data_IF_567069283413
#
_entry.id   IF_567069283413
#
_cell.length_a   1.000
_cell.length_b   1.000
_cell.length_c   1.000
_cell.angle_alpha   90.00
_cell.angle_beta   90.00
_cell.angle_gamma   90.00
#
_symmetry.space_group_name_H-M   'P 1'
#
loop_
_entity.id
_entity.type
_entity.pdbx_description
1 polymer ?
#
# COMPACT_ATOMS: atom_id res chain seq x y z
N UNK A 1 20.73 7.87 -7.87
CA UNK A 1 19.54 6.75 -8.13
C UNK A 1 20.38 6.30 -9.08
N UNK A 2 20.38 4.56 -8.84
CA UNK A 2 20.54 4.14 -10.18
C UNK A 2 19.84 3.45 -10.28
N UNK A 3 19.68 2.65 -11.83
CA UNK A 3 18.52 2.13 -12.70
C UNK A 3 18.30 0.59 -11.65
N UNK A 4 19.24 0.28 -10.61
CA UNK A 4 18.90 -0.67 -10.11
C UNK A 4 18.14 0.02 -9.13
N UNK A 5 18.34 0.94 -8.21
CA UNK A 5 17.22 1.29 -7.11
C UNK A 5 15.89 1.66 -7.86
N UNK A 6 15.75 2.56 -8.66
CA UNK A 6 14.34 2.71 -9.72
C UNK A 6 13.43 1.76 -9.76
N UNK A 7 14.27 0.26 -10.58
CA UNK A 7 13.38 -1.01 -10.15
C UNK A 7 12.93 -1.28 -8.97
N UNK A 8 13.89 -1.66 -8.27
CA UNK A 8 13.47 -1.54 -6.47
C UNK A 8 12.16 -0.92 -6.14
N UNK A 9 12.65 0.63 -5.88
CA UNK A 9 11.46 1.61 -5.66
C UNK A 9 10.29 1.55 -6.37
N UNK A 10 10.09 0.76 -7.85
CA UNK A 10 9.09 0.74 -8.15
C UNK A 10 8.12 -0.62 -7.94
N UNK A 11 9.06 -1.78 -7.50
CA UNK A 11 8.76 -3.26 -7.42
C UNK A 11 7.64 -2.78 -5.78
N UNK A 12 8.80 -2.52 -5.01
CA UNK A 12 8.07 -1.66 -3.71
C UNK A 12 6.46 -1.19 -3.69
N UNK A 13 7.04 -0.07 -4.14
CA UNK A 13 5.27 0.59 -4.47
C UNK A 13 4.40 -0.40 -5.19
N UNK A 14 4.34 -1.08 -5.98
CA UNK A 14 3.76 -2.14 -6.78
C UNK A 14 3.41 -3.27 -5.42
N UNK A 15 4.65 -3.49 -4.80
CA UNK A 15 3.83 -4.70 -3.56
C UNK A 15 2.75 -3.64 -2.38
N UNK A 16 3.00 -2.99 -2.27
CA UNK A 16 2.73 -1.58 -1.11
C UNK A 16 1.01 -1.98 -2.06
N UNK A 17 0.87 -1.42 -3.09
CA UNK A 17 -0.33 -0.93 -4.02
C UNK A 17 -1.03 -2.23 -3.58
N UNK A 18 -0.63 -3.17 -3.79
CA UNK A 18 -1.52 -4.86 -4.06
C UNK A 18 -1.47 -5.43 -2.45
N UNK A 19 -0.92 -5.03 -1.35
CA UNK A 19 -1.02 -5.44 -0.03
C UNK A 19 -2.18 -4.75 0.73
N UNK A 20 -2.38 -3.39 0.09
CA UNK A 20 -3.45 -2.33 0.48
C UNK A 20 -4.84 -2.83 0.14
N UNK A 21 -4.77 -3.05 -1.23
CA UNK A 21 -6.18 -3.45 -2.51
C UNK A 21 -6.61 -4.89 -1.97
N UNK A 22 -5.52 -5.49 -1.48
CA UNK A 22 -6.17 -7.50 -0.54
C UNK A 22 -6.76 -6.61 1.14
N UNK A 23 -5.99 -5.70 1.56
CA UNK A 23 -6.70 -5.67 3.05
C UNK A 23 -8.30 -5.02 2.60
N UNK A 24 -8.06 -4.12 1.78
CA UNK A 24 -9.10 -3.13 1.54
C UNK A 24 -10.82 -4.05 0.64
N UNK A 25 -10.01 -5.25 0.03
CA UNK A 25 -10.68 -6.30 -0.58
C UNK A 25 -11.46 -7.21 0.84
N UNK A 26 -10.55 -7.52 1.89
CA UNK A 26 -10.96 -8.16 3.01
C UNK A 26 -11.69 -7.79 3.96
N UNK A 27 -11.79 -6.48 4.33
CA UNK A 27 -12.58 -5.50 4.92
C UNK A 27 -13.81 -5.57 4.82
N UNK A 28 -14.55 -6.47 6.30
CA UNK A 28 -15.98 -6.59 6.09
C UNK A 28 -16.70 -5.40 6.89
N UNK A 29 -16.39 -4.17 7.32
CA UNK A 29 -17.10 -3.19 7.57
C UNK A 29 -16.38 -1.73 6.80
N UNK A 30 -16.96 -0.91 7.14
CA UNK A 30 -16.49 0.41 6.22
C UNK A 30 -15.47 1.04 7.21
N UNK A 31 -15.70 0.91 8.49
CA UNK A 31 -14.82 1.67 9.53
C UNK A 31 -13.18 0.99 9.70
N UNK A 32 -13.27 -0.75 9.30
CA UNK A 32 -11.96 -1.07 9.30
C UNK A 32 -11.66 -0.39 7.73
N UNK A 33 -12.18 -0.47 6.70
CA UNK A 33 -11.60 0.50 5.55
C UNK A 33 -10.91 1.36 5.84
N UNK A 34 -11.26 2.35 6.82
CA UNK A 34 -10.86 3.68 6.68
C UNK A 34 -9.56 3.93 7.75
N UNK A 35 -9.95 2.73 8.62
CA UNK A 35 -8.79 2.90 9.05
C UNK A 35 -7.46 2.29 8.16
N UNK A 36 -7.62 1.35 7.49
CA UNK A 36 -6.65 0.64 6.32
C UNK A 36 -6.27 2.00 5.69
N UNK A 37 -7.33 2.50 5.19
CA UNK A 37 -6.61 4.00 4.25
C UNK A 37 -5.67 4.95 5.27
N UNK A 38 -6.19 5.38 5.98
CA UNK A 38 -5.15 5.96 7.30
C UNK A 38 -4.12 5.48 7.57
N UNK A 39 -3.98 4.23 7.89
CA UNK A 39 -2.67 3.59 7.97
C UNK A 39 -1.82 3.39 6.92
N UNK A 40 -2.49 3.24 5.50
CA UNK A 40 -1.66 3.61 4.50
C UNK A 40 -1.06 4.89 3.75
N UNK A 41 -1.68 5.98 3.70
CA UNK A 41 -1.58 7.10 3.57
C UNK A 41 -0.72 7.67 5.04
N UNK A 42 -0.32 7.24 5.70
CA UNK A 42 0.80 7.32 6.80
C UNK A 42 2.30 6.71 6.81
N UNK A 43 2.01 5.65 5.96
CA UNK A 43 2.73 4.75 5.78
C UNK A 43 3.89 5.07 3.70
N UNK A 44 3.03 6.02 3.21
CA UNK A 44 2.95 6.75 1.85
C UNK A 44 3.91 7.89 1.92
N UNK A 45 4.07 8.54 3.09
CA UNK A 45 4.68 9.88 3.56
C UNK A 45 6.19 9.62 3.99
#
# INVERSE_FOLDING_TARGET
MSMIERIRSRRDASRRARAIERALRSANSPAVRDEILVIAQRHMH
#
